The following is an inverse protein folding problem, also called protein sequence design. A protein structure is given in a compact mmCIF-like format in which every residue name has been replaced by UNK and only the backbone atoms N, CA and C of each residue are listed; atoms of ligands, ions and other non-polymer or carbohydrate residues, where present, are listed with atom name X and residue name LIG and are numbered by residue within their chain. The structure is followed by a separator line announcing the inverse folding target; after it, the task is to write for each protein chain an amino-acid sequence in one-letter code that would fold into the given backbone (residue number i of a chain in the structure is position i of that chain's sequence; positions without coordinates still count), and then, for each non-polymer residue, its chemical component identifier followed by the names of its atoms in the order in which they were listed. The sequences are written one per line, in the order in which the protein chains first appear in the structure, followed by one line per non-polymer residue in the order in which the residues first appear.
data_IF_342828006608
#
_entry.id   IF_342828006608
#
_cell.length_a   1.000
_cell.length_b   1.000
_cell.length_c   1.000
_cell.angle_alpha   90.00
_cell.angle_beta   90.00
_cell.angle_gamma   90.00
#
_symmetry.space_group_name_H-M   'P 1'
#
loop_
_entity.id
_entity.type
_entity.pdbx_description
1 polymer ?
#
# COMPACT_ATOMS: atom_id res chain seq x y z
N UNK A 1 12.92 33.26 52.01
CA UNK A 1 11.93 32.47 53.25
C UNK A 1 10.98 31.95 53.08
N UNK A 2 10.14 30.50 53.04
CA UNK A 2 9.24 29.66 52.77
C UNK A 2 9.46 28.83 52.29
N UNK A 3 10.13 27.41 52.42
CA UNK A 3 9.55 26.40 52.75
C UNK A 3 9.11 25.25 52.01
N UNK A 4 9.43 24.39 51.68
CA UNK A 4 8.63 23.32 50.62
C UNK A 4 9.46 21.92 50.61
N UNK A 5 8.79 21.48 51.59
CA UNK A 5 9.47 20.14 52.07
C UNK A 5 8.90 18.79 51.26
N UNK A 6 9.53 17.82 51.17
CA UNK A 6 9.85 16.43 50.40
C UNK A 6 9.01 15.34 50.92
N UNK A 7 8.43 14.79 50.68
CA UNK A 7 7.66 13.74 52.05
C UNK A 7 8.75 12.69 52.31
N UNK A 8 9.22 11.99 53.86
CA UNK A 8 10.32 11.17 53.78
C UNK A 8 9.24 9.47 53.67
N UNK A 9 10.05 9.11 53.43
CA UNK A 9 9.51 7.58 53.37
C UNK A 9 9.91 6.73 54.37
N UNK A 10 10.52 7.01 55.59
CA UNK A 10 11.38 6.38 55.95
C UNK A 10 10.64 6.95 58.20
N UNK A 11 9.37 5.94 57.88
CA UNK A 11 9.03 6.06 59.65
C UNK A 11 7.80 5.17 60.18
N UNK A 12 7.52 4.42 59.00
CA UNK A 12 6.34 3.35 60.03
C UNK A 12 7.04 2.14 60.62
N UNK A 13 7.50 1.64 61.39
CA UNK A 13 7.52 0.41 62.21
C UNK A 13 7.13 -0.76 61.57
N UNK A 14 8.29 -2.32 61.66
CA UNK A 14 7.98 -3.41 62.28
C UNK A 14 9.48 -4.00 63.05
N UNK A 15 9.70 -3.15 64.28
CA UNK A 15 10.40 -3.94 64.85
C UNK A 15 9.93 -4.97 65.75
N UNK A 16 10.31 -6.30 65.26
CA UNK A 16 9.91 -7.32 66.10
C UNK A 16 10.17 -8.85 65.38
N UNK A 17 11.52 -9.32 65.88
CA UNK A 17 11.46 -10.99 65.74
C UNK A 17 12.99 -11.04 64.87
N UNK A 18 14.07 -10.73 65.53
CA UNK A 18 15.45 -11.13 65.36
C UNK A 18 15.72 -11.61 66.40
N UNK A 19 16.10 -12.80 67.73
CA UNK A 19 16.55 -13.13 68.21
C UNK A 19 16.83 -14.59 68.11
N UNK A 20 18.01 -15.18 68.06
CA UNK A 20 18.33 -16.71 68.45
C UNK A 20 19.18 -17.21 66.74
N UNK A 21 20.39 -16.99 67.08
CA UNK A 21 21.98 -17.77 66.19
C UNK A 21 21.55 -18.96 66.27
N UNK A 22 21.68 -20.01 65.02
CA UNK A 22 22.64 -21.18 65.67
C UNK A 22 22.90 -21.75 64.03
N UNK A 23 23.93 -22.42 64.03
CA UNK A 23 24.59 -23.24 62.36
C UNK A 23 23.74 -24.06 62.01
N UNK A 24 24.95 -24.37 60.79
CA UNK A 24 24.55 -25.55 60.11
C UNK A 24 25.38 -26.77 60.27
N UNK A 25 23.92 -27.55 60.06
CA UNK A 25 24.29 -28.92 59.90
C UNK A 25 23.59 -29.95 59.32
N UNK A 26 23.75 -31.85 58.59
CA UNK A 26 23.30 -32.36 57.45
C UNK A 26 21.60 -32.59 57.27
N UNK A 27 21.81 -32.55 56.09
CA UNK A 27 20.28 -33.27 55.28
C UNK A 27 20.17 -34.55 55.90
N UNK A 28 19.07 -35.10 56.69
CA UNK A 28 18.66 -36.39 57.01
C UNK A 28 17.09 -36.54 55.86
N UNK A 29 16.31 -37.38 55.23
CA UNK A 29 15.95 -37.89 54.51
C UNK A 29 14.48 -38.84 55.68
N UNK A 30 13.64 -38.38 55.25
CA UNK A 30 12.19 -39.06 56.20
C UNK A 30 11.89 -40.25 55.62
N UNK A 31 11.76 -41.40 56.56
CA UNK A 31 11.30 -43.07 57.03
C UNK A 31 10.29 -43.09 55.83
N UNK A 32 10.37 -44.43 55.47
CA UNK A 32 8.84 -44.59 54.11
C UNK A 32 7.81 -45.31 55.87
N UNK A 33 6.81 -45.58 55.29
CA UNK A 33 5.96 -45.85 56.01
C UNK A 33 5.34 -47.38 56.56
N UNK A 34 4.75 -47.90 57.58
CA UNK A 34 4.66 -49.48 57.12
C UNK A 34 3.82 -50.00 56.76
N UNK A 35 4.31 -50.83 56.11
CA UNK A 35 3.22 -52.12 55.76
C UNK A 35 2.78 -52.81 56.79
N UNK A 36 1.33 -52.45 56.62
CA UNK A 36 0.54 -53.10 57.79
C UNK A 36 -1.31 -53.90 57.44
N UNK A 37 -1.72 -55.20 57.22
CA UNK A 37 -2.80 -55.94 56.25
C UNK A 37 -3.65 -55.65 57.30
N UNK A 38 -4.90 -55.75 56.60
CA UNK A 38 -6.44 -55.84 57.12
C UNK A 38 -7.39 -55.47 55.31
N UNK A 39 -8.29 -56.75 55.62
CA UNK A 39 -9.18 -56.92 54.40
C UNK A 39 -10.22 -55.43 54.46
N UNK A 40 -11.80 -55.75 53.50
CA UNK A 40 -12.45 -55.33 53.14
C UNK A 40 -13.58 -55.16 54.14
N UNK A 41 -14.27 -54.03 54.85
CA UNK A 41 -15.69 -54.28 54.83
C UNK A 41 -16.31 -53.61 54.36
N UNK A 42 -17.77 -54.05 54.03
CA UNK A 42 -18.65 -53.72 53.01
C UNK A 42 -19.73 -52.47 53.19
N UNK A 43 -20.06 -51.88 51.97
CA UNK A 43 -21.65 -51.18 51.76
C UNK A 43 -21.35 -50.18 53.09
N UNK A 44 -21.31 -48.63 52.36
CA UNK A 44 -22.16 -47.21 52.92
C UNK A 44 -22.92 -46.82 51.72
N UNK A 45 -23.93 -46.71 51.93
CA UNK A 45 -24.92 -46.43 51.40
C UNK A 45 -24.32 -45.10 50.69
N UNK A 46 -25.31 -44.79 49.32
CA UNK A 46 -25.64 -43.58 48.89
C UNK A 46 -26.50 -42.90 49.49
N UNK A 47 -26.16 -41.98 50.44
CA UNK A 47 -26.98 -41.22 51.13
C UNK A 47 -26.39 -40.03 51.07
N UNK A 48 -27.22 -38.96 50.63
CA UNK A 48 -27.35 -37.41 50.64
C UNK A 48 -25.87 -36.57 50.10
N UNK A 49 -25.89 -37.00 48.47
CA UNK A 49 -24.76 -35.45 47.47
C UNK A 49 -25.67 -34.47 48.08
N UNK A 50 -25.29 -33.46 49.24
CA UNK A 50 -25.85 -31.99 49.31
C UNK A 50 -25.65 -31.06 48.36
N UNK A 51 -26.57 -31.32 47.32
CA UNK A 51 -26.72 -30.36 46.50
C UNK A 51 -27.33 -28.96 46.74
N UNK A 52 -26.31 -28.49 46.97
CA UNK A 52 -26.26 -26.53 47.63
C UNK A 52 -26.18 -26.28 46.42
N UNK A 53 -27.95 -26.11 45.77
CA UNK A 53 -27.82 -25.21 44.70
C UNK A 53 -27.04 -23.90 44.83
N UNK A 54 -25.93 -23.78 44.33
CA UNK A 54 -25.59 -22.01 44.28
C UNK A 54 -25.98 -21.23 43.58
N UNK A 55 -27.34 -20.79 44.52
CA UNK A 55 -28.34 -19.91 43.23
C UNK A 55 -26.77 -18.53 43.15
N UNK A 56 -26.66 -18.67 41.78
CA UNK A 56 -25.58 -17.79 41.03
C UNK A 56 -26.42 -16.49 40.58
N UNK A 57 -27.02 -15.68 41.80
CA UNK A 57 -27.69 -13.99 41.79
C UNK A 57 -26.84 -13.41 40.86
N UNK A 58 -26.71 -13.14 39.07
CA UNK A 58 -26.27 -12.41 38.82
C UNK A 58 -26.80 -11.09 38.94
N UNK A 59 -25.71 -10.13 39.48
CA UNK A 59 -26.43 -8.56 40.12
C UNK A 59 -25.69 -8.26 38.72
N UNK A 60 -27.09 -7.49 38.46
CA UNK A 60 -26.65 -6.66 37.15
C UNK A 60 -26.20 -5.16 37.98
N UNK A 61 -25.22 -4.92 38.43
CA UNK A 61 -24.57 -3.91 38.81
C UNK A 61 -25.21 -2.56 38.20
N UNK A 62 -26.17 -2.02 38.53
CA UNK A 62 -26.58 -0.85 37.47
C UNK A 62 -25.90 0.31 36.98
N UNK A 63 -24.32 0.52 37.61
CA UNK A 63 -23.65 1.26 37.17
C UNK A 63 -22.56 0.28 35.65
N UNK A 64 -22.04 -0.75 35.80
CA UNK A 64 -22.14 -1.45 34.68
C UNK A 64 -22.66 -1.57 33.40
N UNK A 65 -24.34 -1.78 34.02
CA UNK A 65 -25.52 -1.66 32.69
C UNK A 65 -25.33 -0.04 32.14
N UNK A 66 -25.12 1.12 33.04
CA UNK A 66 -25.01 2.06 32.61
C UNK A 66 -23.59 2.69 31.80
N UNK A 67 -22.40 1.90 32.41
CA UNK A 67 -21.49 2.02 31.19
C UNK A 67 -21.17 1.72 29.69
N UNK A 68 -21.92 0.14 30.15
CA UNK A 68 -22.28 -0.44 28.77
C UNK A 68 -23.07 0.48 28.00
N UNK A 69 -24.15 0.81 28.34
CA UNK A 69 -24.92 1.70 27.32
C UNK A 69 -23.98 2.51 26.98
N UNK A 70 -23.63 3.59 27.75
CA UNK A 70 -22.63 4.52 26.87
C UNK A 70 -21.20 4.28 26.02
N UNK A 71 -21.10 2.85 26.07
CA UNK A 71 -19.94 2.37 25.16
C UNK A 71 -20.97 2.43 23.96
N UNK A 72 -22.21 1.55 24.28
CA UNK A 72 -22.38 1.02 22.53
C UNK A 72 -23.36 2.58 22.22
N UNK A 73 -23.64 3.51 22.51
CA UNK A 73 -23.69 4.75 22.47
C UNK A 73 -22.70 5.59 21.99
N UNK A 74 -21.17 5.44 22.39
CA UNK A 74 -20.15 6.30 22.08
C UNK A 74 -20.04 5.09 20.62
N UNK A 75 -19.88 4.37 20.54
CA UNK A 75 -19.85 2.98 19.26
C UNK A 75 -20.97 3.63 18.22
N UNK A 76 -22.07 3.58 18.42
CA UNK A 76 -22.85 3.88 17.39
C UNK A 76 -22.67 5.46 17.11
N UNK A 77 -22.46 6.40 17.89
CA UNK A 77 -21.96 8.32 16.92
C UNK A 77 -21.04 7.82 16.59
N UNK A 78 -19.80 7.15 16.50
CA UNK A 78 -18.90 6.94 15.98
C UNK A 78 -19.01 6.50 14.30
N UNK A 79 -19.85 5.31 14.59
CA UNK A 79 -20.21 4.52 13.07
C UNK A 79 -20.99 5.54 12.63
N UNK A 80 -21.83 6.43 13.31
CA UNK A 80 -22.48 7.87 12.64
C UNK A 80 -21.78 8.80 12.20
N UNK A 81 -20.91 9.10 12.81
CA UNK A 81 -20.14 10.14 12.59
C UNK A 81 -18.93 9.66 11.48
N UNK A 82 -18.69 8.68 11.50
CA UNK A 82 -17.73 7.45 10.50
C UNK A 82 -18.86 7.93 9.09
N UNK A 83 -20.01 7.54 9.50
CA UNK A 83 -20.92 7.41 7.86
C UNK A 83 -20.60 8.87 7.46
N UNK A 84 -21.42 9.93 8.08
CA UNK A 84 -21.58 11.59 7.88
C UNK A 84 -20.58 11.91 7.47
N UNK A 85 -18.81 11.55 7.74
CA UNK A 85 -18.11 12.04 7.48
C UNK A 85 -17.46 11.23 5.94
N UNK A 86 -17.80 10.40 5.90
CA UNK A 86 -17.77 8.99 4.16
C UNK A 86 -18.74 9.93 3.16
N UNK A 87 -20.03 10.30 3.52
CA UNK A 87 -20.90 10.49 2.57
C UNK A 87 -21.02 11.94 2.59
N UNK A 88 -20.59 13.01 4.08
CA UNK A 88 -20.56 14.36 3.26
C UNK A 88 -19.25 14.50 3.05
N UNK A 89 -18.31 14.04 4.03
CA UNK A 89 -17.52 14.56 4.39
C UNK A 89 -16.41 14.17 3.31
N UNK A 90 -16.56 13.02 2.57
CA UNK A 90 -15.38 12.25 1.72
C UNK A 90 -14.55 12.80 0.54
N UNK A 91 -15.22 13.77 0.06
CA UNK A 91 -14.88 14.62 -0.70
C UNK A 91 -13.93 15.21 -0.38
N UNK A 92 -13.95 15.80 0.79
CA UNK A 92 -12.54 16.70 1.01
C UNK A 92 -11.88 15.72 2.11
N UNK A 93 -12.01 15.09 2.82
CA UNK A 93 -11.01 14.23 2.99
C UNK A 93 -10.03 13.35 1.78
N UNK A 94 -10.92 13.37 0.69
CA UNK A 94 -9.91 12.44 -0.56
C UNK A 94 -9.13 13.25 -1.12
N UNK A 95 -9.76 14.63 -1.53
CA UNK A 95 -8.71 15.93 -1.83
C UNK A 95 -7.33 16.29 -1.07
N UNK A 96 -7.59 15.95 0.32
CA UNK A 96 -6.49 16.50 1.44
C UNK A 96 -5.67 15.29 1.52
N UNK A 97 -6.16 13.98 1.22
CA UNK A 97 -5.53 12.58 0.82
C UNK A 97 -4.40 13.16 -0.31
N UNK A 98 -5.18 13.26 -1.41
CA UNK A 98 -4.79 13.63 -2.92
C UNK A 98 -3.59 14.84 -2.79
N UNK A 99 -4.32 16.09 -1.90
CA UNK A 99 -3.37 16.99 -1.89
C UNK A 99 -1.99 16.31 -1.05
N UNK A 100 -1.76 15.84 -0.17
CA UNK A 100 -0.91 15.14 0.68
C UNK A 100 0.00 14.53 -0.12
N UNK A 101 -0.20 14.01 -1.57
CA UNK A 101 1.13 12.60 -1.86
C UNK A 101 1.02 13.54 -3.42
N UNK A 102 0.40 14.23 -3.90
CA UNK A 102 0.90 15.49 -4.89
C UNK A 102 1.68 15.99 -4.52
N UNK A 103 1.68 16.92 -3.36
CA UNK A 103 2.39 17.50 -2.28
C UNK A 103 4.32 16.53 -2.35
N UNK A 104 3.99 15.00 -1.85
CA UNK A 104 5.26 14.32 -1.67
C UNK A 104 5.59 13.56 -2.81
N UNK A 105 4.43 13.77 -4.22
CA UNK A 105 5.51 13.54 -5.44
C UNK A 105 6.02 14.47 -5.83
N UNK A 106 5.79 15.95 -5.95
CA UNK A 106 6.47 16.68 -6.24
C UNK A 106 7.53 17.15 -5.14
N UNK A 107 7.71 16.79 -4.20
CA UNK A 107 8.98 16.88 -3.08
C UNK A 107 10.18 16.40 -3.82
N UNK A 108 10.86 15.71 -5.08
CA UNK A 108 12.18 15.49 -5.57
C UNK A 108 12.32 16.99 -6.16
N UNK A 109 11.10 17.33 -7.04
CA UNK A 109 11.50 18.49 -8.07
C UNK A 109 11.33 19.60 -6.66
N UNK A 110 10.38 19.99 -5.62
CA UNK A 110 10.69 21.10 -4.84
C UNK A 110 12.10 21.22 -4.03
N UNK A 111 12.72 19.90 -3.83
CA UNK A 111 14.03 20.01 -3.11
C UNK A 111 14.91 20.25 -3.55
N UNK A 112 15.29 19.85 -5.41
CA UNK A 112 15.93 20.67 -6.01
C UNK A 112 16.08 21.91 -6.48
N UNK A 113 14.95 22.41 -6.59
CA UNK A 113 14.78 23.83 -6.77
C UNK A 113 14.73 24.96 -5.76
N UNK A 114 14.83 24.16 -4.28
CA UNK A 114 14.39 25.13 -3.37
C UNK A 114 15.73 25.18 -2.55
N UNK A 115 16.75 24.95 -3.20
CA UNK A 115 18.33 24.43 -3.15
C UNK A 115 18.63 26.01 -3.46
N UNK A 116 17.83 27.00 -4.14
CA UNK A 116 18.34 28.09 -5.28
C UNK A 116 16.93 29.33 -5.11
N UNK A 117 16.25 28.94 -4.42
CA UNK A 117 15.21 30.35 -4.40
C UNK A 117 14.38 29.74 -2.40
N UNK A 118 13.37 30.47 -2.63
CA UNK A 118 12.66 29.98 -1.12
C UNK A 118 11.56 29.04 -1.44
N UNK A 119 11.14 28.30 -0.50
CA UNK A 119 10.74 27.17 -0.79
C UNK A 119 9.53 26.93 -1.15
N UNK A 120 8.44 28.08 -0.68
CA UNK A 120 7.12 28.49 -1.24
C UNK A 120 7.22 29.01 -3.20
N UNK A 121 8.62 29.68 -3.22
CA UNK A 121 8.26 29.91 -4.26
C UNK A 121 8.88 28.56 -5.45
N UNK A 122 9.84 27.62 -5.00
CA UNK A 122 9.70 26.45 -5.43
C UNK A 122 8.84 25.71 -5.82
N UNK A 123 7.46 25.44 -4.58
CA UNK A 123 6.17 24.92 -4.77
C UNK A 123 5.74 25.55 -5.81
N UNK A 124 5.69 26.64 -5.91
CA UNK A 124 4.50 27.60 -7.29
C UNK A 124 4.80 26.95 -8.32
N UNK A 125 6.33 27.41 -8.64
CA UNK A 125 6.89 27.03 -10.05
C UNK A 125 6.50 25.37 -10.03
N UNK A 126 6.93 24.68 -9.60
CA UNK A 126 6.37 23.08 -9.67
C UNK A 126 5.12 22.74 -9.90
N UNK A 127 4.18 23.59 -9.12
CA UNK A 127 3.04 23.29 -9.35
C UNK A 127 1.96 24.02 -10.39
N UNK A 128 2.92 24.78 -10.72
CA UNK A 128 2.24 25.45 -12.37
C UNK A 128 2.59 24.61 -13.50
N UNK A 129 3.91 24.11 -13.69
CA UNK A 129 4.57 23.21 -14.69
C UNK A 129 3.41 21.90 -15.09
N UNK A 130 3.25 21.56 -13.04
CA UNK A 130 2.39 20.36 -13.58
C UNK A 130 0.55 20.63 -13.75
N UNK A 131 0.13 22.17 -13.78
CA UNK A 131 -0.52 22.22 -13.77
C UNK A 131 -0.70 22.87 -15.37
N UNK A 132 0.58 23.47 -16.10
CA UNK A 132 0.34 23.35 -17.55
C UNK A 132 0.36 21.74 -18.41
N UNK A 133 1.31 21.12 -17.72
CA UNK A 133 1.56 19.56 -17.86
C UNK A 133 0.08 18.89 -18.10
N UNK A 134 -1.02 18.56 -17.14
CA UNK A 134 -2.32 18.21 -16.88
C UNK A 134 -2.95 19.26 -18.25
N UNK A 135 -2.79 20.53 -18.04
CA UNK A 135 -3.96 21.48 -19.16
C UNK A 135 -3.47 20.76 -21.12
N UNK A 136 -2.14 20.73 -21.01
CA UNK A 136 -1.76 20.46 -22.38
C UNK A 136 -1.95 18.67 -22.25
N UNK A 137 -2.07 18.18 -21.55
CA UNK A 137 -2.35 16.73 -21.69
C UNK A 137 -3.31 16.35 -22.29
N UNK A 138 -4.50 17.23 -21.07
CA UNK A 138 -6.13 16.95 -21.35
C UNK A 138 -6.35 17.61 -22.45
N UNK A 139 -6.27 18.51 -23.30
CA UNK A 139 -6.54 18.96 -24.43
C UNK A 139 -5.90 18.38 -25.90
N UNK A 140 -4.63 17.45 -25.49
CA UNK A 140 -4.23 16.46 -26.47
C UNK A 140 -4.99 15.52 -27.07
N UNK A 141 -4.92 15.10 -25.14
CA UNK A 141 -5.98 13.74 -25.36
C UNK A 141 -7.25 13.79 -25.21
N UNK A 142 -7.87 15.08 -24.76
CA UNK A 142 -9.17 15.33 -25.08
C UNK A 142 -9.48 14.65 -26.83
N UNK A 143 -8.56 15.81 -27.34
CA UNK A 143 -8.88 15.48 -28.92
C UNK A 143 -8.41 14.40 -30.02
N UNK A 144 -7.91 13.75 -29.25
CA UNK A 144 -7.69 12.30 -29.74
C UNK A 144 -8.60 11.26 -29.11
N UNK A 145 -9.49 11.17 -28.10
CA UNK A 145 -10.52 10.50 -27.57
C UNK A 145 -12.01 11.01 -28.61
N UNK A 146 -11.56 12.45 -28.45
CA UNK A 146 -13.24 12.80 -29.13
C UNK A 146 -12.61 12.30 -30.73
N UNK A 147 -12.04 12.21 -31.18
CA UNK A 147 -11.65 11.89 -32.81
C UNK A 147 -11.76 10.45 -32.75
N UNK A 148 -10.83 9.36 -31.86
CA UNK A 148 -11.31 7.96 -31.94
C UNK A 148 -12.49 7.56 -31.29
N UNK A 149 -13.27 8.17 -30.64
CA UNK A 149 -14.63 7.52 -30.17
C UNK A 149 -15.95 7.84 -31.76
N UNK A 150 -15.31 9.19 -32.30
CA UNK A 150 -16.32 9.47 -33.34
C UNK A 150 -15.57 8.49 -34.27
N UNK A 151 -14.76 8.00 -34.53
CA UNK A 151 -14.28 6.88 -35.63
C UNK A 151 -14.78 5.78 -35.12
N UNK A 152 -14.27 5.06 -34.38
CA UNK A 152 -15.15 4.03 -33.77
C UNK A 152 -16.65 3.77 -33.93
N UNK A 153 -17.24 5.15 -33.23
CA UNK A 153 -19.35 5.35 -33.66
C UNK A 153 -19.41 5.05 -35.13
N UNK A 154 -18.63 5.68 -36.37
CA UNK A 154 -18.72 5.95 -37.81
C UNK A 154 -18.30 4.44 -38.39
N UNK A 155 -17.46 3.48 -37.32
CA UNK A 155 -16.93 2.06 -37.92
C UNK A 155 -17.62 1.13 -37.81
N UNK A 156 -18.74 0.80 -36.16
CA UNK A 156 -19.28 0.83 -36.02
C UNK A 156 -20.20 -0.19 -37.18
N UNK A 157 -21.01 0.48 -38.09
CA UNK A 157 -21.49 -0.60 -38.97
C UNK A 157 -21.01 -1.16 -39.78
N UNK A 158 -19.69 -1.08 -40.27
CA UNK A 158 -18.72 -1.93 -41.35
C UNK A 158 -17.98 -3.18 -40.50
N UNK A 159 -18.31 -3.11 -38.91
CA UNK A 159 -17.61 -3.93 -38.14
C UNK A 159 -18.49 -5.12 -37.87
N UNK A 160 -20.08 -4.37 -37.70
CA UNK A 160 -21.52 -5.18 -37.82
C UNK A 160 -21.43 -6.09 -38.93
N UNK A 161 -21.15 -5.43 -40.26
CA UNK A 161 -21.19 -6.13 -41.51
C UNK A 161 -20.15 -7.20 -41.50
N UNK A 162 -19.25 -6.75 -41.66
CA UNK A 162 -18.10 -7.73 -41.48
C UNK A 162 -17.87 -9.16 -40.75
N UNK A 163 -18.21 -8.86 -39.47
CA UNK A 163 -18.82 -9.79 -38.20
C UNK A 163 -19.25 -10.51 -38.86
N UNK A 164 -20.67 -10.19 -39.38
CA UNK A 164 -21.60 -11.19 -39.68
C UNK A 164 -21.14 -11.57 -40.95
N UNK A 165 -20.80 -11.35 -41.93
CA UNK A 165 -20.38 -11.75 -43.28
C UNK A 165 -19.51 -12.88 -42.62
N UNK A 166 -18.56 -12.61 -42.43
CA UNK A 166 -17.80 -13.49 -41.33
C UNK A 166 -18.34 -14.96 -40.65
N UNK A 167 -19.39 -14.36 -39.32
CA UNK A 167 -19.77 -15.29 -38.90
C UNK A 167 -20.99 -16.32 -39.66
N UNK A 168 -21.20 -16.03 -40.96
CA UNK A 168 -22.45 -16.53 -41.85
C UNK A 168 -21.37 -17.53 -42.81
N UNK A 169 -20.36 -17.06 -43.28
CA UNK A 169 -19.67 -17.82 -43.67
C UNK A 169 -19.19 -18.65 -42.75
N UNK A 170 -18.52 -18.54 -41.77
CA UNK A 170 -17.66 -19.85 -41.10
C UNK A 170 -18.56 -20.84 -40.15
N UNK A 171 -20.27 -20.19 -40.13
CA UNK A 171 -20.87 -21.26 -38.77
C UNK A 171 -21.84 -21.64 -39.95
N UNK A 172 -22.81 -20.71 -40.86
CA UNK A 172 -23.75 -21.13 -42.52
C UNK A 172 -25.03 -20.65 -41.19
N UNK A 173 -24.81 -19.47 -40.69
CA UNK A 173 -26.13 -18.66 -40.10
C UNK A 173 -26.35 -17.87 -40.86
N UNK A 174 -27.57 -17.23 -40.63
CA UNK A 174 -28.18 -16.12 -41.16
C UNK A 174 -28.53 -14.85 -40.73
N UNK A 175 -26.97 -14.80 -39.72
CA UNK A 175 -27.45 -13.01 -39.07
C UNK A 175 -27.51 -11.88 -39.87
N UNK A 176 -28.48 -11.14 -39.82
CA UNK A 176 -28.87 -9.86 -40.68
C UNK A 176 -28.38 -8.80 -40.27
N UNK A 177 -26.95 -8.08 -40.59
CA UNK A 177 -25.79 -7.14 -40.52
C UNK A 177 -27.49 -5.65 -39.42
N UNK A 178 -28.01 -5.63 -40.55
CA UNK A 178 -29.44 -4.44 -39.93
C UNK A 178 -30.10 -4.16 -39.24
N UNK A 179 -30.72 -5.79 -38.63
CA UNK A 179 -31.43 -6.39 -36.97
C UNK A 179 -30.42 -5.91 -35.78
N UNK A 180 -28.96 -6.76 -36.20
CA UNK A 180 -28.26 -6.25 -35.23
C UNK A 180 -27.99 -4.95 -34.79
N UNK A 181 -27.53 -4.40 -35.60
CA UNK A 181 -27.25 -2.80 -35.85
C UNK A 181 -29.02 -1.90 -34.67
N UNK A 182 -29.31 -2.19 -35.84
CA UNK A 182 -30.80 -1.34 -34.88
C UNK A 182 -31.38 -1.83 -33.33
N UNK A 183 -30.98 -3.38 -33.03
CA UNK A 183 -30.67 -3.68 -31.89
C UNK A 183 -29.82 -2.89 -31.39
N UNK A 184 -28.34 -3.02 -31.30
CA UNK A 184 -27.40 -2.00 -30.88
C UNK A 184 -27.82 -0.48 -30.83
N UNK A 185 -28.03 0.01 -32.05
CA UNK A 185 -28.58 1.98 -31.60
C UNK A 185 -29.97 1.80 -30.98
N UNK A 186 -30.96 0.75 -30.34
CA UNK A 186 -31.78 1.15 -29.46
C UNK A 186 -31.53 0.76 -27.99
N UNK A 187 -30.00 0.13 -27.94
CA UNK A 187 -29.63 -0.22 -26.82
C UNK A 187 -28.48 0.67 -25.99
N UNK A 188 -28.06 1.51 -27.07
CA UNK A 188 -26.92 2.04 -27.20
C UNK A 188 -27.39 3.84 -27.23
N UNK A 189 -28.82 3.49 -28.07
CA UNK A 189 -29.50 4.98 -27.57
C UNK A 189 -29.29 5.54 -26.04
N UNK A 190 -28.88 4.76 -25.17
CA UNK A 190 -28.88 4.49 -24.20
C UNK A 190 -27.27 5.48 -24.03
N UNK A 191 -26.17 5.96 -24.77
CA UNK A 191 -25.10 6.52 -24.67
C UNK A 191 -25.05 7.79 -25.02
N UNK A 192 -26.46 8.44 -26.04
CA UNK A 192 -26.91 9.71 -26.03
C UNK A 192 -27.28 10.12 -24.74
N UNK A 193 -27.97 9.54 -24.02
CA UNK A 193 -28.44 9.78 -22.30
C UNK A 193 -27.01 9.67 -21.31
N UNK A 194 -26.05 9.55 -21.94
CA UNK A 194 -24.66 9.72 -21.08
C UNK A 194 -24.23 10.91 -21.71
N UNK A 195 -24.14 11.17 -22.84
CA UNK A 195 -24.36 13.10 -23.17
C UNK A 195 -25.72 13.68 -22.42
N UNK A 196 -26.75 13.12 -22.57
CA UNK A 196 -27.92 14.23 -21.96
C UNK A 196 -27.81 13.96 -20.45
N UNK A 197 -27.24 12.86 -19.29
CA UNK A 197 -27.34 13.48 -18.27
C UNK A 197 -26.33 14.15 -17.34
N UNK A 198 -25.70 14.69 -18.57
CA UNK A 198 -25.37 16.15 -18.70
C UNK A 198 -26.35 17.53 -18.96
N UNK A 199 -27.70 17.00 -18.70
CA UNK A 199 -28.30 18.09 -19.60
C UNK A 199 -29.12 18.41 -18.01
N UNK A 200 -28.71 18.92 -17.09
CA UNK A 200 -28.76 20.18 -16.39
C UNK A 200 -29.26 21.97 -16.99
N UNK A 201 -28.80 21.28 -18.59
CA UNK A 201 -28.69 22.81 -19.47
C UNK A 201 -27.63 23.37 -19.17
N UNK A 202 -27.58 24.33 -19.40
CA UNK A 202 -26.68 25.30 -19.53
C UNK A 202 -26.11 25.64 -17.56
N UNK A 203 -27.01 25.72 -17.28
CA UNK A 203 -26.61 25.72 -15.52
C UNK A 203 -25.84 24.47 -14.76
N UNK A 204 -26.53 23.32 -15.34
CA UNK A 204 -26.01 22.24 -14.71
C UNK A 204 -24.60 22.09 -15.66
N UNK A 205 -23.85 22.96 -16.83
CA UNK A 205 -22.82 22.60 -17.19
C UNK A 205 -22.11 23.61 -16.35
N UNK A 206 -22.50 24.97 -15.69
CA UNK A 206 -21.87 25.97 -15.12
C UNK A 206 -21.69 25.26 -13.68
N UNK A 207 -22.55 24.81 -12.99
CA UNK A 207 -22.28 23.88 -11.99
C UNK A 207 -21.07 23.40 -11.82
N UNK A 208 -20.92 22.42 -12.67
CA UNK A 208 -19.92 21.47 -12.83
C UNK A 208 -18.72 22.01 -13.07
N UNK A 209 -18.33 23.14 -13.74
CA UNK A 209 -17.22 24.04 -14.21
C UNK A 209 -17.00 24.66 -13.00
N UNK A 210 -18.32 25.29 -12.44
CA UNK A 210 -17.86 25.53 -11.05
C UNK A 210 -17.18 24.90 -9.83
N UNK A 211 -17.85 23.98 -9.55
CA UNK A 211 -17.59 22.94 -8.98
C UNK A 211 -16.15 22.01 -8.96
N UNK A 212 -15.74 22.26 -10.38
CA UNK A 212 -14.40 21.65 -10.71
C UNK A 212 -13.64 22.35 -10.59
N UNK A 213 -13.87 24.28 -10.62
CA UNK A 213 -12.83 25.43 -10.27
C UNK A 213 -12.54 25.07 -8.58
N UNK A 214 -13.76 25.13 -7.83
CA UNK A 214 -13.44 25.14 -6.64
C UNK A 214 -12.81 23.76 -5.70
N UNK A 215 -13.11 22.71 -6.31
CA UNK A 215 -12.27 21.42 -5.75
C UNK A 215 -11.09 21.80 -6.57
N UNK A 216 -10.20 22.10 -7.81
CA UNK A 216 -9.06 21.98 -8.14
C UNK A 216 -8.67 23.12 -7.30
N UNK A 217 -9.21 24.27 -7.05
CA UNK A 217 -8.35 25.25 -5.88
C UNK A 217 -8.02 24.79 -4.68
N UNK A 218 -9.42 24.32 -4.09
CA UNK A 218 -9.30 23.55 -2.71
C UNK A 218 -7.89 22.35 -2.62
N UNK A 219 -7.71 21.76 -4.04
CA UNK A 219 -6.41 20.50 -4.25
C UNK A 219 -5.52 21.54 -4.41
N UNK A 220 -5.57 22.24 -5.26
CA UNK A 220 -3.97 22.94 -5.31
C UNK A 220 -3.73 23.58 -4.19
N UNK A 221 -4.24 24.42 -3.53
CA UNK A 221 -4.15 25.18 -2.08
C UNK A 221 -3.42 24.57 -1.03
N UNK A 222 -4.28 23.21 -0.97
CA UNK A 222 -3.56 22.77 0.53
C UNK A 222 -2.25 21.20 -0.16
N UNK A 223 -2.48 20.79 -1.54
CA UNK A 223 -1.13 20.33 -1.85
C UNK A 223 0.24 21.94 -1.91
N UNK A 224 0.30 23.22 -2.35
CA UNK A 224 0.90 24.15 -2.33
C UNK A 224 1.13 23.86 -0.86
N UNK A 225 0.28 24.30 0.72
CA UNK A 225 0.78 24.53 1.56
C UNK A 225 1.36 23.23 2.52
N UNK A 226 0.65 21.80 2.36
CA UNK A 226 1.26 20.51 2.52
C UNK A 226 2.75 20.75 1.82
N UNK A 227 3.51 20.74 1.07
CA UNK A 227 4.87 21.18 0.16
C UNK A 227 5.45 22.27 0.57
N UNK A 228 5.17 23.32 0.92
CA UNK A 228 5.67 24.54 0.97
C UNK A 228 5.82 24.64 2.64
N UNK A 229 5.01 23.77 3.80
CA UNK A 229 5.25 24.48 4.57
C UNK A 229 5.42 22.50 5.17
N UNK A 230 6.14 21.76 5.06
CA UNK A 230 5.85 20.47 5.37
C UNK A 230 6.45 19.91 6.59
N UNK A 231 8.04 20.98 6.67
CA UNK A 231 8.65 21.29 7.78
C UNK A 231 7.49 21.42 9.49
N UNK A 232 6.49 22.71 9.30
CA UNK A 232 5.72 23.04 10.15
C UNK A 232 4.80 22.01 10.46
N UNK A 233 3.88 21.75 9.38
CA UNK A 233 3.56 20.28 9.42
C UNK A 233 4.02 19.11 10.17
N UNK A 234 5.08 18.65 10.04
CA UNK A 234 5.99 18.21 10.90
C UNK A 234 6.04 18.53 12.42
N UNK A 235 6.04 19.42 12.68
CA UNK A 235 6.65 19.90 14.13
C UNK A 235 4.99 20.12 14.83
N UNK A 236 4.44 20.70 14.02
CA UNK A 236 2.75 20.64 14.97
C UNK A 236 2.17 19.27 15.02
N UNK A 237 2.25 18.47 14.13
CA UNK A 237 1.87 16.97 14.48
C UNK A 237 2.52 16.32 15.39
N UNK A 238 4.09 16.56 15.74
CA UNK A 238 5.26 16.24 16.67
C UNK A 238 4.15 16.97 18.19
N UNK A 239 3.83 18.23 18.16
CA UNK A 239 3.56 18.48 19.57
C UNK A 239 1.76 18.07 19.84
N UNK A 240 1.28 17.28 18.87
CA UNK A 240 0.16 16.68 19.67
C UNK A 240 0.62 15.73 20.41
N UNK A 241 1.82 14.71 20.61
CA UNK A 241 2.37 13.88 21.20
C UNK A 241 3.35 14.10 22.48
N UNK A 242 3.26 13.43 23.53
CA UNK A 242 3.59 13.44 25.17
C UNK A 242 5.27 13.71 24.58
N UNK A 243 6.46 14.32 25.09
CA UNK A 243 7.73 14.57 25.22
C UNK A 243 8.39 12.97 24.52
N UNK A 244 8.24 12.06 24.97
CA UNK A 244 8.42 11.17 24.74
C UNK A 244 8.64 10.11 23.69
N UNK A 245 7.20 10.26 22.95
CA UNK A 245 6.72 10.18 21.52
C UNK A 245 7.31 11.22 20.57
N UNK A 246 7.50 11.95 20.75
CA UNK A 246 8.22 13.12 19.52
C UNK A 246 9.37 12.72 18.97
N UNK A 247 10.15 12.11 19.37
CA UNK A 247 11.38 11.34 18.87
C UNK A 247 10.91 10.22 17.38
N UNK A 248 9.56 9.37 18.07
CA UNK A 248 9.64 8.27 17.67
C UNK A 248 8.51 8.60 16.33
N UNK A 249 7.88 9.91 16.35
CA UNK A 249 6.89 10.38 15.48
C UNK A 249 7.78 11.28 14.58
N UNK A 250 8.87 11.77 15.09
CA UNK A 250 9.60 12.48 14.09
C UNK A 250 10.25 11.71 13.35
N UNK A 251 10.90 10.26 13.89
CA UNK A 251 11.28 9.28 12.59
C UNK A 251 10.21 8.45 11.89
N UNK A 252 9.18 8.11 12.31
CA UNK A 252 7.53 7.65 11.89
C UNK A 252 7.87 8.38 10.45
N UNK A 253 7.57 10.16 10.97
CA UNK A 253 7.46 10.78 9.33
C UNK A 253 8.14 10.95 8.23
N UNK A 254 9.73 10.76 8.90
CA UNK A 254 10.84 10.97 7.50
C UNK A 254 10.68 9.54 6.96
N UNK A 255 10.34 8.51 7.86
CA UNK A 255 10.19 6.95 6.97
C UNK A 255 9.05 6.90 6.65
N UNK A 256 7.89 7.19 6.90
CA UNK A 256 6.72 7.41 5.69
C UNK A 256 6.90 8.72 4.29
N UNK A 257 7.35 9.61 5.02
CA UNK A 257 8.17 10.71 3.81
C UNK A 257 8.76 9.85 2.53
N UNK A 258 10.06 9.25 3.24
CA UNK A 258 11.03 8.81 2.32
C UNK A 258 10.35 7.02 1.32
N UNK A 259 9.67 6.76 2.18
CA UNK A 259 9.08 4.84 1.19
C UNK A 259 7.88 5.23 0.89
N UNK A 260 7.16 6.12 1.36
CA UNK A 260 5.98 6.84 0.36
C UNK A 260 6.76 8.00 -0.79
N UNK A 261 7.29 8.40 -0.56
CA UNK A 261 7.40 9.47 -1.72
C UNK A 261 8.73 8.78 -2.63
N UNK A 262 9.58 7.87 -1.74
CA UNK A 262 10.40 6.68 -2.98
C UNK A 262 9.31 5.86 -3.77
N UNK A 263 8.26 5.52 -3.44
CA UNK A 263 7.42 4.68 -3.80
C UNK A 263 6.96 5.77 -5.22
N UNK A 264 6.26 6.83 -4.69
CA UNK A 264 5.65 7.96 -5.92
C UNK A 264 6.67 8.06 -7.13
N UNK A 265 8.15 8.69 -6.48
CA UNK A 265 8.79 9.13 -7.31
C UNK A 265 9.53 8.15 -8.42
N UNK A 266 9.36 6.80 -8.24
CA UNK A 266 9.60 5.74 -8.76
C UNK A 266 8.57 5.86 -9.33
N UNK A 267 7.76 5.17 -9.61
CA UNK A 267 6.74 5.46 -10.44
C UNK A 267 6.42 6.68 -11.25
N UNK A 268 6.41 7.43 -10.71
CA UNK A 268 6.59 8.57 -11.99
C UNK A 268 7.75 8.66 -13.02
N UNK A 269 9.23 8.67 -12.42
CA UNK A 269 10.16 8.28 -13.14
C UNK A 269 9.69 6.40 -14.20
N UNK A 270 9.50 5.65 -13.70
CA UNK A 270 9.10 4.50 -14.31
C UNK A 270 8.02 5.37 -16.23
N UNK A 271 7.05 5.64 -15.83
CA UNK A 271 6.48 6.22 -16.10
C UNK A 271 6.70 7.53 -17.20
N UNK A 272 7.53 8.24 -16.86
CA UNK A 272 8.52 9.16 -17.70
C UNK A 272 8.90 8.32 -18.37
N UNK A 273 9.71 7.27 -18.05
CA UNK A 273 10.55 6.06 -19.09
C UNK A 273 9.44 5.55 -20.18
N UNK A 274 8.30 4.93 -19.33
CA UNK A 274 7.50 3.58 -20.43
C UNK A 274 7.14 4.94 -21.87
N UNK A 275 6.75 6.39 -20.70
CA UNK A 275 5.61 6.87 -21.79
C UNK A 275 6.59 7.79 -22.97
N UNK A 276 7.69 7.81 -22.43
CA UNK A 276 8.96 8.73 -23.48
C UNK A 276 9.35 7.97 -24.48
N UNK A 277 9.76 6.10 -24.19
CA UNK A 277 10.07 5.56 -25.28
C UNK A 277 8.76 5.12 -25.98
N UNK A 278 7.73 4.93 -25.51
CA UNK A 278 6.37 4.27 -26.32
C UNK A 278 6.03 5.67 -27.13
N UNK A 279 6.10 6.92 -26.69
CA UNK A 279 6.30 8.40 -27.61
C UNK A 279 7.00 8.10 -28.65
N UNK A 280 8.46 7.74 -27.66
CA UNK A 280 9.56 7.83 -29.31
C UNK A 280 8.80 7.09 -30.31
N UNK A 281 8.93 6.17 -29.76
CA UNK A 281 8.31 4.70 -31.20
C UNK A 281 7.51 4.66 -31.90
N UNK A 282 6.23 5.99 -31.02
CA UNK A 282 5.00 5.96 -32.29
C UNK A 282 5.58 7.16 -32.93
N UNK A 283 6.32 7.79 -32.23
CA UNK A 283 7.05 8.76 -33.25
C UNK A 283 7.55 8.92 -34.97
N UNK A 284 8.43 7.62 -34.48
CA UNK A 284 9.08 6.84 -35.59
C UNK A 284 8.49 6.25 -36.37
N UNK A 285 7.64 5.67 -36.03
CA UNK A 285 6.68 4.69 -37.14
C UNK A 285 5.56 5.65 -37.64
N UNK A 286 5.21 6.72 -37.18
CA UNK A 286 4.29 7.56 -38.20
C UNK A 286 3.14 7.72 -37.34
N UNK A 287 2.81 7.03 -36.32
CA UNK A 287 1.68 6.98 -36.01
C UNK A 287 0.86 8.38 -35.40
N UNK A 288 -0.16 8.85 -35.64
CA UNK A 288 -0.94 10.19 -34.92
C UNK A 288 -1.27 10.12 -33.58
N UNK A 289 -1.14 11.04 -32.98
CA UNK A 289 -1.32 11.20 -31.42
C UNK A 289 -0.19 10.68 -30.42
N UNK A 290 0.85 10.09 -30.79
CA UNK A 290 2.20 9.60 -30.38
C UNK A 290 2.53 10.02 -28.83
N UNK A 291 2.50 11.63 -28.95
CA UNK A 291 2.28 12.10 -27.81
C UNK A 291 1.61 11.97 -26.53
N UNK A 292 0.13 12.12 -26.72
CA UNK A 292 -1.27 11.79 -25.74
C UNK A 292 -1.21 10.03 -25.64
N UNK A 293 -1.00 9.15 -26.67
CA UNK A 293 -0.59 8.05 -26.09
C UNK A 293 0.58 7.30 -25.47
N UNK A 294 1.53 7.95 -25.94
CA UNK A 294 2.54 7.36 -24.72
C UNK A 294 2.59 8.01 -23.74
N UNK A 295 2.43 9.19 -23.10
CA UNK A 295 1.63 10.04 -21.96
C UNK A 295 0.62 8.98 -21.25
N UNK A 296 -0.16 8.70 -21.82
CA UNK A 296 -1.37 7.79 -20.99
C UNK A 296 -0.86 6.79 -21.18
N UNK A 297 0.20 5.39 -21.92
CA UNK A 297 0.91 3.93 -21.81
C UNK A 297 1.52 4.42 -20.55
N UNK A 298 2.32 5.59 -20.51
CA UNK A 298 3.22 5.59 -18.77
C UNK A 298 2.80 5.81 -18.11
N UNK A 299 1.55 6.86 -18.02
CA UNK A 299 0.56 7.27 -16.67
C UNK A 299 0.12 5.58 -16.53
N UNK A 300 -0.98 5.28 -17.01
CA UNK A 300 -1.87 4.00 -17.04
C UNK A 300 -0.77 2.91 -16.20
N UNK A 301 0.55 2.58 -17.26
CA UNK A 301 1.16 1.81 -16.88
C UNK A 301 1.73 1.58 -15.30
N UNK A 302 1.50 2.28 -14.82
CA UNK A 302 2.48 2.75 -13.52
C UNK A 302 1.69 2.73 -12.43
N UNK A 303 0.44 3.43 -12.72
CA UNK A 303 -0.17 3.83 -11.34
C UNK A 303 -1.25 3.22 -11.36
N UNK A 304 -1.95 2.24 -12.49
CA UNK A 304 -2.86 0.74 -11.96
C UNK A 304 -2.31 -0.63 -12.10
N UNK A 305 -2.33 -1.26 -10.13
CA UNK A 305 -1.76 -2.08 -10.82
C UNK A 305 -2.12 -3.36 -11.34
N UNK A 306 -1.03 -4.33 -11.23
CA UNK A 306 -1.52 -5.56 -11.86
C UNK A 306 -2.02 -5.79 -13.08
N UNK A 307 -3.11 -4.32 -13.90
CA UNK A 307 -4.08 -4.80 -15.27
C UNK A 307 -3.21 -3.49 -15.62
N UNK A 308 -2.95 -2.35 -15.27
CA UNK A 308 -2.70 -0.98 -15.65
C UNK A 308 -1.92 -1.51 -16.91
N UNK A 309 -0.83 -2.05 -16.92
CA UNK A 309 0.31 -2.31 -18.43
C UNK A 309 -0.88 -2.94 -19.20
N UNK A 310 -1.67 -3.80 -19.28
CA UNK A 310 -2.55 -4.24 -20.09
C UNK A 310 -3.27 -3.44 -21.06
N UNK A 311 -4.11 -2.66 -20.17
CA UNK A 311 -4.64 -1.49 -20.16
C UNK A 311 -3.74 -0.43 -21.14
N UNK A 312 -3.04 -0.39 -20.38
CA UNK A 312 -1.97 1.39 -21.05
C UNK A 312 -1.75 0.88 -22.91
N UNK A 313 -1.05 -0.20 -22.87
CA UNK A 313 -0.96 -0.90 -24.26
C UNK A 313 -2.19 -1.11 -24.98
N UNK A 314 -3.32 -2.01 -24.55
CA UNK A 314 -4.51 -1.99 -25.51
C UNK A 314 -5.06 -0.93 -26.24
N UNK A 315 -4.82 0.37 -25.75
CA UNK A 315 -6.23 1.91 -25.79
C UNK A 315 -4.72 2.09 -27.46
N UNK A 316 -3.61 2.50 -27.09
CA UNK A 316 -2.84 2.69 -28.15
C UNK A 316 -2.64 1.65 -29.69
N UNK A 317 -2.33 0.13 -29.20
CA UNK A 317 -2.52 -0.98 -29.71
C UNK A 317 -3.57 -0.53 -30.55
N UNK A 318 -5.09 -0.69 -30.37
CA UNK A 318 -6.62 -0.20 -31.03
C UNK A 318 -5.94 0.69 -32.08
N UNK A 319 -5.79 1.61 -30.89
CA UNK A 319 -5.88 3.00 -32.04
C UNK A 319 -4.76 3.15 -33.57
N UNK A 320 -3.86 2.51 -33.40
CA UNK A 320 -3.03 1.78 -34.35
C UNK A 320 -3.20 0.98 -35.11
N UNK A 321 -3.95 0.06 -34.63
CA UNK A 321 -5.12 -1.03 -35.40
C UNK A 321 -6.11 -0.68 -36.78
N UNK A 322 -7.21 -0.01 -35.79
CA UNK A 322 -8.03 0.70 -36.77
C UNK A 322 -7.55 2.18 -37.08
N UNK A 323 -6.47 2.63 -37.40
CA UNK A 323 -5.91 3.63 -37.71
C UNK A 323 -5.63 3.44 -39.19
N UNK A 324 -5.22 4.29 -40.16
CA UNK A 324 -4.99 4.03 -41.53
C UNK A 324 -4.14 3.16 -41.86
N UNK A 325 -3.03 2.98 -40.70
CA UNK A 325 -2.22 2.07 -41.45
C UNK A 325 -2.26 0.66 -40.34
N UNK A 326 -2.82 -0.07 -40.43
CA UNK A 326 -3.02 -1.68 -39.29
C UNK A 326 -1.64 -2.07 -39.04
N UNK A 327 -0.07 -2.15 -39.32
CA UNK A 327 0.73 -2.33 -39.29
C UNK A 327 1.63 -1.80 -38.22
N UNK A 328 0.97 -0.64 -37.84
CA UNK A 328 1.33 0.44 -36.72
C UNK A 328 1.27 0.17 -35.73
N UNK A 329 -0.34 -0.91 -35.07
CA UNK A 329 -0.53 -0.96 -34.07
C UNK A 329 -0.13 -2.75 -33.80
N UNK A 330 0.56 -3.59 -34.90
CA UNK A 330 1.59 -4.33 -34.77
C UNK A 330 2.96 -4.53 -34.24
N UNK A 331 3.37 -3.57 -34.84
CA UNK A 331 4.73 -2.90 -34.53
C UNK A 331 4.89 -2.20 -32.76
N UNK A 332 3.68 -1.42 -32.67
CA UNK A 332 3.50 -1.31 -31.19
C UNK A 332 3.21 -2.47 -30.09
N UNK A 333 2.16 -2.89 -30.55
CA UNK A 333 2.35 -4.13 -29.78
C UNK A 333 4.11 -5.25 -29.56
N UNK A 334 4.24 -5.47 -30.76
CA UNK A 334 5.86 -5.84 -30.22
C UNK A 334 7.20 -5.44 -29.76
N UNK A 335 7.09 -4.17 -30.03
CA UNK A 335 7.53 -3.20 -28.98
C UNK A 335 7.18 -3.08 -27.78
N UNK A 336 5.99 -3.16 -26.83
CA UNK A 336 5.26 -3.15 -26.02
C UNK A 336 5.78 -4.28 -24.95
N UNK A 337 5.71 -5.45 -26.07
CA UNK A 337 6.10 -6.96 -25.21
C UNK A 337 7.24 -6.65 -25.16
N UNK A 338 8.36 -6.13 -25.95
CA UNK A 338 9.94 -6.13 -25.83
C UNK A 338 10.20 -5.43 -24.63
N UNK A 339 9.52 -4.02 -24.63
CA UNK A 339 9.59 -3.22 -23.45
C UNK A 339 9.73 -3.68 -22.08
N UNK A 340 8.21 -4.31 -21.79
CA UNK A 340 7.92 -5.19 -20.72
C UNK A 340 8.87 -5.56 -20.16
N UNK A 341 9.47 -6.73 -21.45
CA UNK A 341 10.91 -7.62 -20.32
C UNK A 341 11.90 -6.59 -19.98
N UNK A 342 12.06 -5.84 -20.54
CA UNK A 342 13.37 -4.86 -20.67
C UNK A 342 12.81 -4.33 -19.37
N UNK A 343 11.60 -3.66 -18.70
CA UNK A 343 11.30 -3.26 -17.67
C UNK A 343 11.19 -3.85 -16.21
N UNK A 344 10.66 -5.03 -16.48
CA UNK A 344 10.64 -6.18 -15.41
C UNK A 344 12.00 -6.67 -15.18
N UNK A 345 12.58 -6.77 -16.10
CA UNK A 345 14.07 -7.96 -15.32
C UNK A 345 14.81 -6.33 -15.38
N UNK A 346 15.06 -5.09 -15.88
CA UNK A 346 16.12 -4.43 -15.84
C UNK A 346 15.91 -2.95 -14.99
N UNK A 347 15.12 -2.63 -14.99
CA UNK A 347 14.45 -1.06 -15.56
C UNK A 347 13.89 -0.61 -13.65
N UNK A 348 12.43 -1.35 -14.05
CA UNK A 348 11.59 -2.10 -12.33
C UNK A 348 12.57 -2.12 -11.56
N UNK A 349 13.40 -3.27 -11.20
CA UNK A 349 14.19 -3.78 -9.91
C UNK A 349 15.46 -2.64 -9.46
N UNK A 350 15.81 -1.50 -10.72
CA UNK A 350 16.91 -0.51 -10.35
C UNK A 350 16.52 0.72 -9.73
N UNK A 351 15.13 0.73 -9.96
CA UNK A 351 14.01 1.93 -9.41
C UNK A 351 13.07 1.92 -8.63
N UNK A 352 13.19 0.74 -8.13
CA UNK A 352 12.06 0.47 -7.51
C UNK A 352 12.72 -0.27 -5.73
N UNK A 353 14.04 -0.04 -6.18
CA UNK A 353 14.82 -1.01 -5.00
C UNK A 353 14.45 -0.60 -3.32
N UNK A 354 14.43 0.64 -3.57
CA UNK A 354 14.54 1.32 -2.18
C UNK A 354 13.22 1.54 -1.61
N UNK A 355 11.78 1.51 -2.56
CA UNK A 355 10.26 1.63 -2.25
C UNK A 355 9.48 0.68 -1.37
N UNK A 356 8.45 0.94 -0.78
CA UNK A 356 7.70 0.36 0.16
C UNK A 356 7.32 -1.12 -0.78
N UNK A 357 7.90 -2.55 -0.46
CA UNK A 357 7.57 -3.73 -0.85
C UNK A 357 6.13 -4.06 -0.30
N UNK A 358 4.52 -3.81 -1.25
CA UNK A 358 3.48 -3.92 -0.98
C UNK A 358 3.32 -5.42 -1.91
N UNK A 359 2.92 -6.27 -0.77
CA UNK A 359 2.38 -7.53 -1.31
C UNK A 359 1.33 -7.73 -2.26
N UNK A 360 1.60 -8.41 -3.37
CA UNK A 360 0.43 -8.19 -4.93
C UNK A 360 -1.19 -8.03 -4.33
N UNK A 361 -1.51 -8.68 -3.54
CA UNK A 361 -2.95 -9.09 -2.62
C UNK A 361 -3.15 -7.74 -2.15
N UNK A 362 -2.06 -7.20 -1.00
CA UNK A 362 -2.32 -5.88 -0.47
C UNK A 362 -2.52 -4.97 -1.50
N UNK A 363 -2.13 -5.00 -2.55
CA UNK A 363 -2.39 -3.43 -3.34
C UNK A 363 -3.82 -4.14 -4.39
N UNK A 364 -3.69 -5.34 -4.63
CA UNK A 364 -5.34 -5.39 -5.44
C UNK A 364 -6.77 -5.19 -4.41
N UNK A 365 -6.18 -5.80 -2.87
CA UNK A 365 -7.54 -5.47 -2.05
C UNK A 365 -7.73 -3.98 -1.88
N UNK A 366 -6.53 -3.41 -1.88
CA UNK A 366 -6.41 -1.84 -1.46
C UNK A 366 -7.30 -1.38 -3.01
N UNK A 367 -6.71 -0.97 -4.23
CA UNK A 367 -7.45 -1.31 -5.37
C UNK A 367 -9.17 -0.96 -5.31
N UNK A 368 -9.55 -2.26 -5.37
CA UNK A 368 -11.15 -2.50 -4.95
C UNK A 368 -11.37 -1.87 -4.00
N UNK A 369 -10.84 -1.28 -2.59
CA UNK A 369 -11.21 -0.84 -1.53
C UNK A 369 -11.45 0.51 -2.12
N UNK A 370 -10.23 1.35 -2.35
CA UNK A 370 -10.71 2.88 -2.71
C UNK A 370 -11.45 3.01 -4.11
N UNK A 371 -11.82 1.65 -5.06
CA UNK A 371 -12.54 2.04 -6.32
C UNK A 371 -14.12 1.83 -5.56
N UNK A 372 -14.49 1.01 -4.50
CA UNK A 372 -15.70 1.29 -3.70
C UNK A 372 -15.65 2.47 -3.36
N UNK A 373 -14.61 2.97 -2.88
CA UNK A 373 -14.81 4.18 -1.72
C UNK A 373 -15.17 5.36 -2.61
N UNK A 374 -14.68 6.06 -3.47
CA UNK A 374 -14.09 6.59 -4.50
C UNK A 374 -13.96 6.97 -6.06
N UNK A 375 -14.69 5.40 -6.23
CA UNK A 375 -14.85 5.56 -7.99
C UNK A 375 -13.28 5.61 -8.55
N UNK A 376 -13.32 5.30 -9.83
CA UNK A 376 -11.67 5.58 -10.44
C UNK A 376 -11.19 5.96 -9.97
N UNK A 377 -10.97 7.54 -9.00
CA UNK A 377 -10.31 7.84 -8.67
C UNK A 377 -9.57 7.36 -7.09
N UNK A 378 -10.62 6.83 -6.46
CA UNK A 378 -9.61 5.98 -5.38
C UNK A 378 -9.21 5.39 -5.67
N UNK A 379 -9.20 4.09 -6.85
CA UNK A 379 -8.54 2.75 -7.45
C UNK A 379 -7.41 3.41 -7.97
N UNK A 380 -7.31 4.66 -8.31
CA UNK A 380 -5.79 5.18 -8.97
C UNK A 380 -4.49 5.34 -7.74
N UNK A 381 -5.37 5.97 -6.07
CA UNK A 381 -4.67 5.92 -5.50
C UNK A 381 -4.98 5.29 -4.11
N UNK A 382 -5.46 4.55 -3.86
CA UNK A 382 -5.39 3.02 -3.32
C UNK A 382 -3.94 2.97 -3.12
N UNK A 383 -3.13 2.37 -3.90
CA UNK A 383 -1.67 1.74 -3.67
C UNK A 383 -0.97 2.29 -2.82
N UNK A 384 -0.56 4.36 -3.43
CA UNK A 384 -0.05 4.77 -2.62
C UNK A 384 -0.53 5.05 -1.01
N UNK A 385 -2.04 5.66 -1.05
CA UNK A 385 -2.51 5.03 0.32
C UNK A 385 -2.38 3.95 1.22
N UNK A 386 -2.09 2.75 0.23
CA UNK A 386 -2.19 1.24 1.59
C UNK A 386 -0.30 1.43 1.72
N UNK A 387 0.62 1.87 0.98
CA UNK A 387 2.11 2.26 1.44
C UNK A 387 2.26 2.97 2.92
N UNK A 388 1.10 3.87 2.79
CA UNK A 388 1.43 4.88 3.51
C UNK A 388 0.62 4.06 4.87
N UNK A 389 -0.62 4.00 4.45
CA UNK A 389 -0.86 2.82 5.89
C UNK A 389 -0.24 1.70 6.38
N UNK A 390 0.73 1.00 5.17
CA UNK A 390 1.59 -0.05 5.65
C UNK A 390 2.62 0.53 6.91
N UNK A 391 3.19 1.48 6.12
CA UNK A 391 4.52 2.50 6.81
C UNK A 391 4.08 2.81 7.94
N UNK A 392 2.78 3.08 8.27
CA UNK A 392 2.75 3.79 9.79
C UNK A 392 2.23 2.46 10.53
N UNK A 393 1.17 1.52 10.11
CA UNK A 393 1.41 0.09 10.87
C UNK A 393 2.89 -0.50 11.13
N UNK A 394 3.96 -0.45 10.24
CA UNK A 394 5.09 -0.87 10.32
C UNK A 394 5.82 -0.22 11.66
N UNK A 395 5.77 0.99 11.78
CA UNK A 395 6.12 1.91 13.11
C UNK A 395 5.57 1.68 14.46
N UNK A 396 4.34 1.24 14.09
CA UNK A 396 3.57 0.93 15.68
C UNK A 396 3.56 -0.76 15.57
N UNK A 397 3.69 -1.51 14.75
CA UNK A 397 3.43 -2.87 15.19
C UNK A 397 4.63 -3.43 15.55
N UNK A 398 5.09 -4.20 17.32
CA UNK A 398 5.84 -4.63 17.09
C UNK A 398 6.09 -5.83 16.05
N UNK A 399 7.19 -6.09 15.24
CA UNK A 399 7.59 -7.43 14.62
C UNK A 399 8.25 -8.11 15.83
N UNK A 400 7.34 -9.25 15.93
CA UNK A 400 7.84 -10.55 16.68
C UNK A 400 8.72 -11.32 15.88
N UNK A 401 9.94 -11.67 16.67
CA UNK A 401 10.56 -12.91 15.46
C UNK A 401 9.66 -14.09 15.43
N UNK A 402 9.64 -14.52 13.99
CA UNK A 402 8.42 -15.70 13.88
C UNK A 402 9.44 -16.97 14.82
N UNK A 403 8.48 -17.64 15.48
CA UNK A 403 8.88 -18.59 15.80
C UNK A 403 9.80 -19.85 15.52
N UNK A 404 10.75 -20.34 15.82
CA UNK A 404 11.45 -21.28 15.14
C UNK A 404 10.64 -22.33 14.25
N UNK A 405 9.75 -22.94 14.80
CA UNK A 405 8.82 -24.03 14.05
C UNK A 405 8.03 -23.47 12.66
N UNK A 406 8.00 -22.01 12.94
CA UNK A 406 7.23 -21.48 12.01
C UNK A 406 8.47 -21.25 10.88
N UNK A 407 9.75 -20.55 10.89
CA UNK A 407 10.41 -20.13 9.70
C UNK A 407 11.40 -21.86 9.74
N UNK A 408 11.33 -22.57 10.40
CA UNK A 408 11.83 -23.84 9.68
C UNK A 408 11.27 -23.97 8.21
N UNK A 409 11.69 -24.64 7.12
CA UNK A 409 11.31 -25.05 5.93
C UNK A 409 10.28 -26.60 6.28
N UNK A 410 8.94 -26.60 5.45
CA UNK A 410 8.37 -27.42 5.71
C UNK A 410 9.23 -29.03 5.65
N UNK A 411 8.47 -29.86 6.08
CA UNK A 411 9.73 -31.53 5.70
C UNK A 411 9.31 -32.17 4.23
N UNK A 412 8.33 -30.94 3.65
CA UNK A 412 8.47 -31.94 1.98
C UNK A 412 9.14 -30.77 1.10
N UNK A 413 9.78 -29.42 2.12
CA UNK A 413 10.46 -28.96 0.92
C UNK A 413 11.89 -29.33 0.89
N UNK A 414 12.27 -29.59 2.23
CA UNK A 414 13.45 -30.14 2.45
C UNK A 414 14.23 -31.15 1.55
N UNK A 415 13.11 -32.22 1.53
CA UNK A 415 13.30 -33.78 0.82
C UNK A 415 13.42 -33.27 -1.08
N UNK A 416 12.24 -32.07 -1.45
CA UNK A 416 12.65 -31.56 -2.87
C UNK A 416 14.10 -31.16 -2.94
N UNK A 417 14.15 -30.32 -2.29
CA UNK A 417 15.74 -29.72 -2.47
C UNK A 417 17.02 -30.61 -2.50
N UNK A 418 17.23 -31.16 -1.91
CA UNK A 418 18.19 -32.79 -1.39
C UNK A 418 18.04 -34.04 -2.78
N UNK A 419 16.53 -34.25 -3.02
CA UNK A 419 16.32 -34.26 -4.57
C UNK A 419 17.17 -33.74 -5.81
N UNK A 420 17.10 -32.89 -5.75
CA UNK A 420 17.02 -31.57 -6.59
C UNK A 420 18.74 -31.67 -7.08
N UNK A 421 19.11 -31.38 -5.44
CA UNK A 421 20.94 -31.71 -5.40
C UNK A 421 21.59 -32.91 -5.46
N UNK A 422 20.73 -33.93 -5.09
CA UNK A 422 21.30 -35.17 -5.95
C UNK A 422 21.82 -35.37 -6.84
N UNK A 423 20.66 -34.79 -7.98
CA UNK A 423 20.44 -35.08 -9.30
C UNK A 423 21.12 -34.03 -9.93
N UNK A 424 21.49 -33.35 -9.15
CA UNK A 424 22.49 -32.24 -10.04
C UNK A 424 24.17 -32.45 -9.86
N UNK A 425 24.16 -32.92 -8.36
CA UNK A 425 25.53 -33.38 -8.60
C UNK A 425 25.72 -34.92 -9.24
N UNK A 426 25.27 -35.61 -8.88
CA UNK A 426 25.17 -36.84 -10.23
C UNK A 426 25.18 -36.43 -11.57
N UNK A 427 25.47 -35.36 -12.64
CA UNK A 427 25.54 -34.85 -13.49
C UNK A 427 27.16 -34.54 -13.84
N UNK A 428 27.67 -34.05 -13.09
CA UNK A 428 29.17 -33.62 -13.06
C UNK A 428 30.15 -34.52 -13.22
N UNK A 429 30.93 -34.31 -14.64
CA UNK A 429 32.11 -35.19 -15.02
C UNK A 429 33.08 -35.07 -14.03
N UNK A 430 33.23 -36.52 -13.15
CA UNK A 430 35.02 -36.25 -12.24
C UNK A 430 35.64 -35.70 -13.03
N UNK A 431 36.39 -34.76 -13.25
CA UNK A 431 37.68 -34.24 -13.72
C UNK A 431 38.74 -35.66 -12.60
N UNK A 432 40.10 -36.13 -13.23
CA UNK A 432 41.03 -36.51 -12.77
C UNK A 432 42.02 -35.50 -12.44
N UNK A 433 42.11 -35.14 -11.16
CA UNK A 433 43.33 -34.73 -11.14
C UNK A 433 43.12 -33.20 -9.73
N UNK A 434 42.20 -32.80 -9.33
CA UNK A 434 41.74 -32.08 -8.55
C UNK A 434 42.06 -32.73 -7.00
N UNK A 435 42.88 -32.83 -6.18
CA UNK A 435 43.19 -32.83 -4.49
C UNK A 435 42.95 -31.76 -4.34
N UNK A 436 41.34 -31.34 -4.06
CA UNK A 436 40.80 -29.97 -3.64
C UNK A 436 41.15 -30.86 -1.98
N UNK A 437 41.87 -30.03 -1.25
CA UNK A 437 42.07 -30.34 0.18
C UNK A 437 40.14 -29.77 0.64
N UNK A 438 40.14 -31.04 1.80
CA UNK A 438 38.47 -30.94 2.22
C UNK A 438 38.66 -29.92 2.73
N UNK A 439 37.18 -28.28 2.91
CA UNK A 439 37.73 -27.61 3.32
C UNK A 439 37.09 -28.12 4.64
N UNK A 440 38.27 -27.12 5.90
CA UNK A 440 37.87 -27.45 7.39
C UNK A 440 36.55 -27.38 7.93
N UNK A 441 35.89 -27.98 8.35
CA UNK A 441 34.50 -27.30 9.25
C UNK A 441 34.40 -26.14 9.63
N UNK A 442 33.63 -25.10 9.24
CA UNK A 442 33.71 -23.27 10.06
C UNK A 442 33.90 -23.59 11.15
N UNK A 443 34.50 -23.00 11.72
CA UNK A 443 34.64 -22.43 13.40
C UNK A 443 33.02 -21.68 13.45
N UNK A 444 32.64 -22.29 14.40
CA UNK A 444 30.89 -21.07 14.81
C UNK A 444 31.05 -19.49 14.87
N UNK A 445 30.79 -19.18 13.51
CA UNK A 445 30.84 -18.12 13.34
C UNK A 445 29.48 -17.53 14.48
N UNK A 446 30.16 -16.22 14.70
CA UNK A 446 29.20 -15.58 15.59
C UNK A 446 28.04 -15.11 15.51
N UNK A 447 26.85 -15.41 15.76
CA UNK A 447 25.59 -15.40 15.63
C UNK A 447 25.29 -13.83 14.31
N UNK A 448 24.71 -14.19 13.25
CA UNK A 448 24.43 -12.79 12.20
C UNK A 448 23.71 -11.69 13.33
N UNK A 449 24.75 -10.46 12.97
CA UNK A 449 24.13 -9.69 13.75
C UNK A 449 22.74 -9.13 13.02
N UNK A 450 21.49 -8.99 13.56
CA UNK A 450 19.99 -8.47 13.37
C UNK A 450 20.40 -7.58 12.34
N UNK A 451 20.16 -7.97 10.77
CA UNK A 451 20.28 -6.58 9.85
C UNK A 451 18.56 -6.69 9.80
N UNK A 452 18.19 -5.35 10.43
CA UNK A 452 17.24 -4.89 11.06
C UNK A 452 17.25 -4.31 11.47
N UNK A 453 16.63 -2.41 11.57
CA UNK A 453 16.55 -1.11 11.53
C UNK A 453 17.50 -0.45 12.47
N UNK A 454 17.35 -1.33 13.42
CA UNK A 454 18.60 -1.29 14.64
C UNK A 454 20.12 -1.05 13.97
N UNK A 455 20.42 -1.51 13.27
CA UNK A 455 21.82 -1.46 12.86
C UNK A 455 21.79 -0.34 12.11
N UNK A 456 20.64 0.13 11.05
CA UNK A 456 20.81 1.11 10.08
C UNK A 456 20.86 2.77 11.10
N UNK A 457 19.77 2.35 12.28
CA UNK A 457 19.80 3.43 13.34
C UNK A 457 21.24 3.94 13.94
N UNK A 458 22.00 2.28 14.69
CA UNK A 458 23.61 2.46 15.09
C UNK A 458 24.21 3.56 14.02
N UNK A 459 24.28 3.19 12.53
CA UNK A 459 24.88 3.30 11.81
C UNK A 459 25.09 4.99 11.42
N UNK A 460 23.57 5.42 11.60
CA UNK A 460 23.37 6.60 11.63
C UNK A 460 23.34 7.73 12.48
N UNK A 461 23.33 7.40 13.91
CA UNK A 461 24.01 7.84 15.02
C UNK A 461 25.38 7.80 15.41
N UNK A 462 25.90 6.95 14.76
CA UNK A 462 27.71 6.65 14.93
C UNK A 462 28.33 8.32 13.23
N UNK A 463 27.53 8.41 12.71
CA UNK A 463 27.89 9.77 11.65
C UNK A 463 27.57 10.76 11.22
N UNK A 464 26.52 11.41 12.95
CA UNK A 464 25.96 12.06 13.38
C UNK A 464 26.49 13.03 14.45
N UNK A 465 27.30 12.19 15.56
CA UNK A 465 28.06 12.08 16.35
C UNK A 465 29.34 13.14 16.34
N UNK A 466 29.36 13.71 15.95
CA UNK A 466 31.01 14.71 15.53
C UNK A 466 30.99 16.33 16.47
N UNK A 467 30.22 16.16 17.52
CA UNK A 467 30.64 17.69 17.77
C UNK A 467 31.25 17.34 19.56
N UNK A 468 32.28 17.43 19.52
CA UNK A 468 32.83 17.78 20.74
C UNK A 468 33.60 18.94 20.74
N UNK A 469 33.54 20.11 21.75
CA UNK A 469 33.42 21.46 21.65
C UNK A 469 35.01 21.41 21.42
N UNK A 470 35.53 22.11 20.58
CA UNK A 470 36.57 22.82 20.07
C UNK A 470 36.74 23.60 21.24
N UNK A 471 37.83 23.80 22.49
CA UNK A 471 37.92 25.10 22.88
C UNK A 471 39.51 24.86 22.13
#
# INVERSE_FOLDING_TARGET
MTDGRRPNWEDQGMSGLIDGQHDPGPATEPPDPPVGSGGPPPGTDVGDVDTRLVDVQVRFDRRSVWRAGWLAVAIVAIAALGKFVIDDGGSVIFTLIMAMLASIAMEPAVARLSRRMRRGMATMIVMLGVLVFCIVFMLAFGNLLADQLATFVASIPSLVESATTWANETFGVELSPDKLLAQFTSEVGGLSTLAGSVAGGLIGAIAAVLGAFFSSITFFFFTFYFSADSLRLRRWVAQLAPPRQQAVIGVAWDLAVIKTGGYVSARLVLAGICGGLSSLFMLIIGMDYWLALGIWTGLVAQFVPTIGTYIAIALPVFVGLVGPEPWQGLALLGFALVYQQIENVTIEPRISADAVDVHPAVSFAAVMFGAALFGVSGAFVAVPVAALMLALFDIYSRKYELLPQLAAPQPGERQKADHQHASFTARLPVLPGARAKAPEPPTPAAAPEPTGLRATLRHWFSRHDTSGPKT
#
